data_IF_226693193310
#
_entry.id   IF_226693193310
#
_cell.length_a   1.000
_cell.length_b   1.000
_cell.length_c   1.000
_cell.angle_alpha   90.00
_cell.angle_beta   90.00
_cell.angle_gamma   90.00
#
_symmetry.space_group_name_H-M   'P 1'
#
loop_
_entity.id
_entity.type
_entity.pdbx_description
1 polymer ?
#
# COMPACT_ATOMS: atom_id res chain seq x y z
N UNK A 1 2.91 14.43 -7.09
CA UNK A 1 4.17 13.51 -6.95
C UNK A 1 4.58 13.69 -5.47
N UNK A 2 4.66 14.74 -4.70
CA UNK A 2 5.41 14.27 -3.13
C UNK A 2 4.27 13.36 -2.13
N UNK A 3 3.21 13.47 -2.63
CA UNK A 3 1.95 12.93 -1.82
C UNK A 3 2.12 11.15 -1.66
N UNK A 4 2.95 10.65 -2.27
CA UNK A 4 3.41 9.15 -2.62
C UNK A 4 4.61 8.46 -2.04
N UNK A 5 4.50 7.62 -0.83
CA UNK A 5 5.70 6.79 -0.38
C UNK A 5 5.83 5.70 -0.64
N UNK A 6 6.83 4.99 -1.04
CA UNK A 6 7.75 3.76 -1.85
C UNK A 6 8.39 3.28 -0.75
N UNK A 7 7.73 2.01 -0.61
CA UNK A 7 8.88 1.34 0.34
C UNK A 7 8.80 -0.14 0.19
N UNK A 8 10.44 -0.55 -0.14
CA UNK A 8 10.82 -1.89 -0.32
C UNK A 8 11.26 -2.48 0.64
N UNK A 9 10.60 -3.32 1.26
CA UNK A 9 11.44 -4.10 2.69
C UNK A 9 12.10 -5.51 2.25
N UNK A 10 13.15 -5.50 2.47
CA UNK A 10 13.98 -6.74 1.76
C UNK A 10 13.46 -8.13 3.10
N UNK A 11 13.17 -7.61 4.04
CA UNK A 11 13.04 -9.01 5.26
C UNK A 11 11.42 -9.18 5.56
N UNK A 12 10.93 -10.15 6.38
CA UNK A 12 9.53 -10.05 7.38
C UNK A 12 9.86 -9.34 8.32
N UNK A 13 10.96 -9.26 9.14
CA UNK A 13 11.15 -8.12 9.86
C UNK A 13 11.47 -6.76 9.73
N UNK A 14 11.83 -6.38 8.72
CA UNK A 14 11.75 -5.20 8.07
C UNK A 14 10.33 -4.79 7.65
N UNK A 15 9.73 -5.42 6.94
CA UNK A 15 8.15 -5.33 6.15
C UNK A 15 7.20 -5.24 8.08
N UNK A 16 7.36 -5.95 8.94
CA UNK A 16 6.96 -5.99 10.10
C UNK A 16 7.24 -4.66 10.81
N UNK A 17 8.40 -4.04 10.99
CA UNK A 17 9.04 -3.13 12.15
C UNK A 17 7.94 -1.55 10.95
N UNK A 18 7.96 -1.93 9.40
CA UNK A 18 7.20 -0.85 8.87
C UNK A 18 6.13 -1.05 9.05
N UNK A 19 5.21 -1.88 9.13
CA UNK A 19 3.57 -2.06 9.08
C UNK A 19 3.45 -1.18 10.65
N UNK A 20 4.28 -1.74 11.58
CA UNK A 20 3.81 -1.41 13.20
C UNK A 20 4.21 0.37 13.08
N UNK A 21 4.95 0.69 12.53
CA UNK A 21 5.16 2.70 12.12
C UNK A 21 4.51 2.65 11.73
N UNK A 22 3.62 2.51 10.37
CA UNK A 22 2.83 2.47 9.57
C UNK A 22 1.21 2.75 10.30
N UNK A 23 1.00 1.88 11.06
CA UNK A 23 -0.13 2.03 12.13
C UNK A 23 -0.58 2.70 12.56
N UNK A 24 0.24 3.01 13.71
CA UNK A 24 0.62 3.99 14.76
C UNK A 24 0.64 5.92 14.59
N UNK A 25 1.37 5.60 13.56
CA UNK A 25 0.90 7.03 12.85
C UNK A 25 -0.03 7.52 11.76
N UNK A 26 -0.27 8.92 12.25
CA UNK A 26 -1.63 9.07 11.01
C UNK A 26 -0.56 9.97 9.87
N UNK A 27 -1.06 9.43 8.62
CA UNK A 27 -0.32 9.30 7.26
C UNK A 27 -1.39 10.40 6.50
N UNK A 28 -0.58 11.35 5.93
CA UNK A 28 -0.85 12.42 4.80
C UNK A 28 -0.58 11.92 3.23
N UNK A 29 -0.43 10.93 3.09
CA UNK A 29 0.07 9.99 1.43
C UNK A 29 -0.28 8.87 1.47
N UNK A 30 -0.38 8.31 0.10
CA UNK A 30 -0.82 7.18 -0.42
C UNK A 30 0.64 6.50 -0.55
N UNK A 31 0.95 5.13 -0.17
CA UNK A 31 1.65 4.12 0.27
C UNK A 31 1.69 3.42 -1.03
N UNK A 32 3.06 2.84 -1.77
CA UNK A 32 2.63 1.79 -2.14
C UNK A 32 4.01 0.74 -1.56
N UNK A 33 3.57 -0.63 -1.23
CA UNK A 33 4.52 -1.37 -0.85
C UNK A 33 5.22 -2.56 -1.71
N UNK A 34 6.45 -2.76 -1.72
CA UNK A 34 6.93 -4.18 -2.44
C UNK A 34 7.09 -5.00 -1.90
N UNK A 35 6.09 -6.00 -2.18
CA UNK A 35 6.37 -7.08 -1.35
C UNK A 35 6.72 -8.10 -2.34
N UNK A 36 7.40 -8.50 -3.97
CA UNK A 36 7.74 -8.98 -4.31
C UNK A 36 8.36 -10.11 -4.10
N UNK A 37 10.08 -9.63 -3.28
CA UNK A 37 10.86 -10.84 -2.60
C UNK A 37 10.36 -11.18 -1.66
N UNK A 38 9.49 -10.71 -0.86
CA UNK A 38 8.41 -11.49 0.16
C UNK A 38 7.53 -12.32 -0.11
N UNK A 39 7.49 -13.73 0.46
CA UNK A 39 6.39 -14.94 0.06
C UNK A 39 5.78 -15.18 1.17
N UNK A 40 5.91 -14.04 2.08
CA UNK A 40 5.21 -14.82 3.56
C UNK A 40 3.42 -14.21 3.72
N UNK A 41 2.70 -14.78 3.75
CA UNK A 41 1.02 -13.94 4.30
C UNK A 41 1.03 -13.36 5.66
N UNK A 42 2.24 -13.55 6.69
CA UNK A 42 1.23 -13.20 7.87
C UNK A 42 1.18 -11.82 7.79
N UNK A 43 1.88 -11.25 6.67
CA UNK A 43 1.38 -9.63 7.21
C UNK A 43 0.24 -8.89 6.86
N UNK A 44 -0.49 -9.92 5.80
CA UNK A 44 -1.77 -9.02 5.15
C UNK A 44 -2.96 -8.77 6.06
N UNK A 45 -3.12 -9.46 7.17
CA UNK A 45 -3.87 -8.44 8.17
C UNK A 45 -3.44 -7.34 8.44
N UNK A 46 -2.08 -7.33 8.61
CA UNK A 46 -1.81 -5.80 8.72
C UNK A 46 -1.86 -4.82 7.72
N UNK A 47 -1.31 -5.05 6.66
CA UNK A 47 -1.79 -4.75 5.65
C UNK A 47 -3.61 -4.25 5.22
N UNK A 48 -4.37 -4.99 5.32
CA UNK A 48 -5.82 -4.64 5.63
C UNK A 48 -6.09 -3.59 6.19
N UNK A 49 -5.37 -3.70 7.66
CA UNK A 49 -5.64 -2.52 9.03
C UNK A 49 -4.91 -1.23 8.36
N UNK A 50 -3.85 -1.39 7.85
CA UNK A 50 -3.27 -0.22 7.21
C UNK A 50 -4.40 0.25 6.21
N UNK A 51 -4.69 -0.26 5.19
CA UNK A 51 -5.50 0.01 3.84
C UNK A 51 -6.89 0.93 4.92
N UNK A 52 -7.26 0.79 5.78
CA UNK A 52 -8.49 0.76 6.46
C UNK A 52 -8.19 2.12 6.94
N UNK A 53 -7.10 2.15 7.67
CA UNK A 53 -6.56 3.40 8.01
C UNK A 53 -6.42 4.95 6.89
N UNK A 54 -5.82 4.30 5.53
CA UNK A 54 -5.41 5.23 4.94
C UNK A 54 -6.86 5.94 4.07
N UNK A 55 -7.78 4.74 3.47
CA UNK A 55 -8.99 5.12 3.09
C UNK A 55 -9.96 6.02 4.32
N UNK A 56 -9.73 6.38 5.92
CA UNK A 56 -10.40 7.56 6.54
C UNK A 56 -9.60 8.61 6.29
N UNK A 57 -8.41 8.61 5.59
CA UNK A 57 -7.59 9.93 5.53
C UNK A 57 -7.97 10.13 3.89
N UNK A 58 -8.33 9.63 3.18
CA UNK A 58 -8.85 9.42 1.60
C UNK A 58 -7.76 9.08 1.04
N UNK A 59 -6.84 8.31 1.02
CA UNK A 59 -5.51 7.76 0.32
C UNK A 59 -5.26 6.46 0.20
N UNK A 60 -4.51 6.33 -0.64
CA UNK A 60 -4.54 4.94 -1.70
C UNK A 60 -3.68 3.97 -0.63
N UNK A 61 -3.36 2.70 -1.47
CA UNK A 61 -2.62 1.56 -0.73
C UNK A 61 -2.58 0.89 -1.58
N UNK A 62 -1.13 0.48 -2.32
CA UNK A 62 -1.25 -0.51 -3.44
C UNK A 62 0.02 -1.81 -2.93
N UNK A 63 -0.32 -2.69 -3.16
CA UNK A 63 0.86 -3.50 -3.16
C UNK A 63 1.29 -4.05 -4.59
N UNK A 64 2.74 -3.79 -4.81
CA UNK A 64 3.59 -4.48 -5.58
C UNK A 64 3.66 -6.18 -5.71
N UNK A 65 3.46 -6.73 -6.22
CA UNK A 65 3.46 -8.41 -6.16
C UNK A 65 3.76 -9.31 -7.31
N UNK A 66 4.46 -10.17 -7.67
CA UNK A 66 4.07 -10.83 -8.61
C UNK A 66 3.27 -12.37 -8.37
N UNK A 67 3.44 -12.28 -7.66
CA UNK A 67 3.20 -13.87 -7.07
C UNK A 67 1.78 -13.76 -5.48
N UNK A 68 1.89 -12.40 -5.31
CA UNK A 68 0.23 -12.38 -4.22
C UNK A 68 -0.72 -11.81 -5.09
N UNK A 69 -2.09 -12.22 -4.92
CA UNK A 69 -3.23 -11.99 -5.45
C UNK A 69 -3.92 -11.33 -4.10
N UNK A 70 -4.55 -10.97 -4.32
CA UNK A 70 -5.75 -10.59 -2.77
C UNK A 70 -7.03 -9.47 -3.65
N UNK A 71 -7.78 -9.92 -2.73
CA UNK A 71 -9.76 -9.19 -3.44
C UNK A 71 -9.24 -7.79 -2.40
N UNK A 72 -9.30 -7.56 -1.59
CA UNK A 72 -9.07 -6.59 -0.29
C UNK A 72 -8.21 -5.38 -0.52
N UNK A 73 -6.85 -5.68 -1.37
CA UNK A 73 -5.77 -4.44 -1.53
C UNK A 73 -5.91 -4.82 -2.68
N UNK A 74 -5.73 -3.58 -3.82
CA UNK A 74 -4.83 -3.16 -5.05
C UNK A 74 -3.70 -4.22 -4.90
N UNK A 75 -3.58 -5.33 -5.60
CA UNK A 75 -2.01 -5.73 -5.68
C UNK A 75 -1.81 -5.79 -7.34
N UNK A 76 -0.83 -5.39 -7.26
CA UNK A 76 -0.48 -5.61 -9.09
C UNK A 76 1.36 -6.11 -8.97
N UNK A 77 1.49 -6.27 -10.68
CA UNK A 77 2.65 -7.04 -10.40
C UNK A 77 4.00 -5.76 -10.80
N UNK A 78 3.48 -4.70 -11.03
CA UNK A 78 4.58 -3.79 -11.55
C UNK A 78 4.56 -2.90 -10.43
N UNK A 79 6.02 -1.39 -10.49
CA UNK A 79 5.25 -0.41 -9.70
C UNK A 79 4.89 0.73 -10.27
N UNK A 80 5.06 0.48 -11.64
CA UNK A 80 4.42 1.52 -12.84
C UNK A 80 3.00 1.41 -12.28
N UNK A 81 2.35 0.45 -12.77
CA UNK A 81 1.15 -0.27 -12.42
C UNK A 81 0.07 0.29 -11.05
N UNK A 82 1.16 0.25 -9.85
CA UNK A 82 1.12 0.97 -8.47
C UNK A 82 1.10 2.45 -8.41
N UNK A 83 1.76 3.32 -9.63
CA UNK A 83 1.80 4.82 -9.67
C UNK A 83 0.25 4.88 -10.54
N UNK A 84 -0.30 4.42 -11.41
CA UNK A 84 -1.27 4.65 -12.49
C UNK A 84 -2.51 4.12 -11.54
N UNK A 85 -2.69 3.27 -10.56
CA UNK A 85 -3.43 2.84 -9.85
C UNK A 85 -4.28 4.21 -8.92
N UNK A 86 -2.88 4.24 -8.00
CA UNK A 86 -2.95 5.98 -7.28
C UNK A 86 -3.39 6.85 -8.03
N UNK A 87 -3.01 7.18 -9.18
CA UNK A 87 -3.15 8.58 -9.88
C UNK A 87 -4.70 8.26 -10.52
N UNK A 88 -5.33 7.48 -10.59
CA UNK A 88 -6.80 7.18 -11.06
C UNK A 88 -7.47 7.61 -10.11
N UNK A 89 -7.48 6.56 -8.92
CA UNK A 89 -8.16 6.68 -7.52
C UNK A 89 -8.00 8.22 -6.91
N UNK A 90 -7.13 9.30 -7.36
CA UNK A 90 -6.80 10.26 -6.44
C UNK A 90 -7.70 11.17 -7.76
N UNK A 91 -7.77 11.17 -8.92
CA UNK A 91 -8.88 11.64 -10.23
C UNK A 91 -10.15 11.72 -9.23
N UNK A 92 -10.26 9.84 -9.39
CA UNK A 92 -11.52 9.55 -9.01
C UNK A 92 -12.58 10.21 -7.94
N UNK A 93 -11.70 10.40 -6.58
CA UNK A 93 -11.63 11.18 -5.45
C UNK A 93 -12.32 12.69 -5.47
N UNK A 94 -11.38 13.20 -6.37
CA UNK A 94 -11.55 14.79 -6.68
C UNK A 94 -12.60 14.91 -7.57
N UNK A 95 -13.15 14.03 -7.85
CA UNK A 95 -14.55 14.39 -9.19
C UNK A 95 -15.53 13.91 -7.85
N UNK A 96 -15.81 12.96 -6.94
CA UNK A 96 -16.25 12.70 -5.58
C UNK A 96 -16.29 13.56 -4.72
N UNK A 97 -15.40 14.41 -4.24
CA UNK A 97 -15.47 15.31 -3.28
C UNK A 97 -16.16 16.48 -3.21
#
# INVERSE_FOLDING_TARGET
MDSIKYFNPKTSSELNQLLEKLLVNDFNFNIIINLDNLNDISFLTKIYNLLDLLKKNKKSLVVVSSHLIDKQVNVVPTLSEAYDIIELEEIERDLLS
#
